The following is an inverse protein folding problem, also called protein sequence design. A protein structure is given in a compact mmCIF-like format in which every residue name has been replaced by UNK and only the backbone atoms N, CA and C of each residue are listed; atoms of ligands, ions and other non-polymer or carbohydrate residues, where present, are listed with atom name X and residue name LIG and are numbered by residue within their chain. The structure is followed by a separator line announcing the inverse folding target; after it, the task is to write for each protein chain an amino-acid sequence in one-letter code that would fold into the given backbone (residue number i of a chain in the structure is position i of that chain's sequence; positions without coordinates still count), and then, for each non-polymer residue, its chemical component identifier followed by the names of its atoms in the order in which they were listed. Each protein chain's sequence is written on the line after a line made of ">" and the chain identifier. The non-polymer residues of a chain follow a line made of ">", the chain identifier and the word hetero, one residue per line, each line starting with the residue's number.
data_IF_611320648367
#
_entry.id   IF_611320648367
#
_cell.length_a   1.000
_cell.length_b   1.000
_cell.length_c   1.000
_cell.angle_alpha   90.00
_cell.angle_beta   90.00
_cell.angle_gamma   90.00
#
_symmetry.space_group_name_H-M   'P 1'
#
loop_
_entity.id
_entity.type
_entity.pdbx_description
1 polymer ?
#
# COMPACT_ATOMS: atom_id res chain seq x y z
N UNK A 1 30.00 -23.42 -15.26
CA UNK A 1 28.82 -23.71 -16.08
C UNK A 1 28.22 -22.47 -14.23
N UNK A 2 28.00 -21.88 -13.98
CA UNK A 2 27.47 -21.57 -12.70
C UNK A 2 26.34 -21.98 -12.88
N UNK A 3 25.92 -22.82 -11.49
CA UNK A 3 24.54 -23.48 -11.30
C UNK A 3 23.53 -22.56 -10.88
N UNK A 4 21.88 -22.73 -11.97
CA UNK A 4 21.19 -21.89 -11.06
C UNK A 4 20.93 -21.61 -10.06
N UNK A 5 20.42 -20.68 -9.57
CA UNK A 5 20.04 -20.59 -8.26
C UNK A 5 18.42 -21.24 -7.76
N UNK A 6 18.60 -22.12 -7.21
CA UNK A 6 17.52 -23.18 -6.68
C UNK A 6 17.06 -22.01 -5.51
N UNK A 7 16.03 -21.22 -5.70
CA UNK A 7 15.07 -21.01 -4.77
C UNK A 7 14.05 -21.79 -4.41
N UNK A 8 14.52 -23.42 -3.68
CA UNK A 8 13.56 -23.86 -3.37
C UNK A 8 13.14 -23.93 -1.89
N UNK A 9 12.22 -22.66 -1.94
CA UNK A 9 11.20 -22.64 -0.13
C UNK A 9 9.90 -21.67 -0.52
N UNK A 10 9.41 -22.39 -1.55
CA UNK A 10 8.31 -21.09 -2.07
C UNK A 10 7.00 -21.99 -2.36
N UNK A 11 6.66 -23.00 -1.89
CA UNK A 11 6.26 -24.18 -2.35
C UNK A 11 5.05 -24.38 -1.64
N UNK A 12 4.03 -23.45 -0.96
CA UNK A 12 3.08 -23.94 -0.40
C UNK A 12 2.02 -21.98 0.00
N UNK A 13 2.78 -21.17 -0.12
CA UNK A 13 2.34 -20.20 -0.07
C UNK A 13 2.20 -19.47 -1.61
N UNK A 14 3.18 -19.68 -3.17
CA UNK A 14 3.06 -19.54 -4.07
C UNK A 14 1.49 -20.33 -4.25
N UNK A 15 0.94 -20.98 -3.56
CA UNK A 15 -0.37 -21.47 -4.39
C UNK A 15 -1.15 -20.74 -3.78
N UNK A 16 -1.50 -20.26 -3.22
CA UNK A 16 -2.15 -19.21 -2.35
C UNK A 16 -2.77 -18.11 -3.72
N UNK A 17 -4.44 -17.78 -4.11
CA UNK A 17 -4.79 -17.06 -4.67
C UNK A 17 -3.60 -15.55 -4.15
N UNK A 18 -3.20 -14.51 -4.87
CA UNK A 18 -3.17 -13.25 -4.58
C UNK A 18 -3.64 -12.25 -3.22
N UNK A 19 -5.30 -12.75 -3.91
CA UNK A 19 -6.42 -11.67 -2.53
C UNK A 19 -6.32 -12.36 -1.33
N UNK A 20 -6.18 -13.79 -1.19
CA UNK A 20 -5.54 -14.53 0.37
C UNK A 20 -4.70 -13.67 0.82
N UNK A 21 -3.28 -13.89 0.06
CA UNK A 21 -1.79 -12.88 0.65
C UNK A 21 -2.28 -11.50 0.99
N UNK A 22 -2.91 -10.79 0.04
CA UNK A 22 -3.16 -9.12 0.12
C UNK A 22 -4.45 -9.43 1.43
N UNK A 23 -5.46 -10.09 1.62
CA UNK A 23 -6.31 -9.82 2.63
C UNK A 23 -5.60 -10.50 4.04
N UNK A 24 -4.65 -11.02 4.43
CA UNK A 24 -3.98 -11.25 5.55
C UNK A 24 -3.19 -9.95 5.54
N UNK A 25 -2.16 -9.24 4.41
CA UNK A 25 -1.59 -8.22 4.67
C UNK A 25 -2.62 -7.19 4.81
N UNK A 26 -3.62 -6.58 4.57
CA UNK A 26 -4.45 -5.66 5.08
C UNK A 26 -4.88 -6.05 6.11
N UNK A 27 -4.78 -6.91 7.37
CA UNK A 27 -4.70 -6.67 8.98
C UNK A 27 -3.11 -6.07 9.00
N UNK A 28 -2.04 -5.79 8.79
CA UNK A 28 -0.87 -5.43 9.18
C UNK A 28 -0.88 -3.91 8.86
N UNK A 29 0.77 -3.46 9.17
CA UNK A 29 0.38 -1.98 9.05
C UNK A 29 1.08 -1.65 7.47
N UNK A 30 0.82 -1.06 7.01
CA UNK A 30 1.24 -0.09 5.67
C UNK A 30 2.79 -0.93 5.29
N UNK A 31 3.73 -0.38 6.39
CA UNK A 31 5.02 -0.73 6.40
C UNK A 31 5.19 -2.38 6.33
N UNK A 32 4.70 -3.03 7.02
CA UNK A 32 4.73 -4.55 6.82
C UNK A 32 4.71 -5.35 5.62
N UNK A 33 3.21 -4.51 5.43
CA UNK A 33 2.93 -5.15 4.06
C UNK A 33 3.65 -4.82 3.14
N UNK A 34 4.58 -3.71 2.68
CA UNK A 34 5.50 -3.62 2.13
C UNK A 34 7.03 -4.35 2.40
N UNK A 35 7.14 -4.59 3.37
CA UNK A 35 8.06 -5.21 4.08
C UNK A 35 8.25 -6.97 3.54
N UNK A 36 6.95 -7.36 3.61
CA UNK A 36 6.44 -8.65 2.83
C UNK A 36 6.62 -8.84 1.87
N UNK A 37 6.84 -8.08 0.87
CA UNK A 37 7.11 -8.23 -0.37
C UNK A 37 8.72 -8.93 -0.84
N UNK A 38 9.61 -8.96 0.05
CA UNK A 38 11.07 -9.52 0.37
C UNK A 38 10.71 -11.23 0.62
N UNK A 39 9.50 -11.55 0.92
CA UNK A 39 9.48 -13.01 1.52
C UNK A 39 9.19 -13.73 0.14
N UNK A 40 8.73 -13.44 -1.03
CA UNK A 40 8.16 -14.18 -2.10
C UNK A 40 7.77 -13.09 -3.46
N UNK A 41 7.89 -13.74 -4.73
CA UNK A 41 6.78 -13.40 -5.50
C UNK A 41 5.54 -13.70 -5.24
N UNK A 42 4.82 -14.09 -4.82
CA UNK A 42 3.44 -13.96 -4.49
C UNK A 42 3.05 -12.81 -3.67
N UNK A 43 3.90 -12.53 -2.24
CA UNK A 43 3.72 -11.43 -1.78
C UNK A 43 3.91 -10.65 -2.35
N UNK A 44 5.49 -10.40 -2.83
CA UNK A 44 5.45 -8.78 -3.79
C UNK A 44 4.22 -8.14 -4.59
N UNK A 45 3.59 -9.31 -5.25
CA UNK A 45 2.25 -9.13 -5.97
C UNK A 45 1.54 -8.22 -5.56
N UNK A 46 0.57 -9.18 -4.17
CA UNK A 46 0.14 -8.62 -3.29
C UNK A 46 0.24 -7.46 -2.31
N UNK A 47 1.39 -7.45 -2.40
CA UNK A 47 2.12 -6.19 -1.70
C UNK A 47 1.95 -4.50 -2.34
N UNK A 48 2.14 -4.88 -3.55
CA UNK A 48 1.91 -4.00 -4.59
C UNK A 48 0.21 -3.93 -5.40
N UNK A 49 -0.61 -4.58 -4.75
CA UNK A 49 -2.10 -4.77 -5.13
C UNK A 49 -2.49 -3.98 -5.19
N UNK A 50 -3.68 -3.11 -5.71
CA UNK A 50 -4.49 -1.98 -5.40
C UNK A 50 -5.56 -2.19 -4.46
N UNK A 51 -6.07 -3.94 -4.13
CA UNK A 51 -6.98 -3.96 -3.58
C UNK A 51 -6.62 -4.27 -2.07
N UNK A 52 -5.20 -4.66 -1.65
CA UNK A 52 -4.49 -4.30 -0.45
C UNK A 52 -4.69 -2.62 -0.33
N UNK A 53 -4.04 -2.02 -1.03
CA UNK A 53 -3.57 -0.39 -0.75
C UNK A 53 -4.99 0.39 -0.91
N UNK A 54 -6.15 -0.22 -1.51
CA UNK A 54 -7.62 0.61 -0.98
C UNK A 54 -7.69 0.63 0.44
N UNK A 55 -7.45 -0.86 1.39
CA UNK A 55 -8.01 -0.73 2.41
C UNK A 55 -7.35 0.22 3.38
N UNK A 56 -5.75 0.53 2.99
CA UNK A 56 -5.11 1.79 3.91
C UNK A 56 -5.20 2.85 3.55
N UNK A 57 -5.72 3.01 2.51
CA UNK A 57 -6.73 4.79 2.60
C UNK A 57 -7.87 4.67 3.07
N UNK A 58 -7.69 6.41 3.62
CA UNK A 58 -8.84 6.71 4.01
C UNK A 58 -9.96 6.90 3.51
N UNK A 59 -10.99 6.55 4.10
CA UNK A 59 -12.57 6.23 3.36
C UNK A 59 -13.11 7.67 2.32
N UNK A 60 -13.10 8.51 3.28
CA UNK A 60 -12.88 9.64 2.18
C UNK A 60 -11.83 10.25 1.36
N UNK A 61 -10.97 9.47 1.06
CA UNK A 61 -9.53 10.16 -0.06
C UNK A 61 -10.45 10.72 -0.89
N UNK A 62 -11.68 10.12 -2.11
CA UNK A 62 -11.77 10.83 -3.48
C UNK A 62 -12.65 12.31 -2.68
N UNK A 63 -13.19 12.21 -1.76
CA UNK A 63 -13.38 13.70 -1.00
C UNK A 63 -11.89 14.56 -1.01
N UNK A 64 -10.74 14.29 -0.15
CA UNK A 64 -9.83 14.97 -0.05
C UNK A 64 -8.98 15.34 -1.20
N UNK A 65 -9.28 14.36 -2.43
CA UNK A 65 -8.48 14.80 -3.94
C UNK A 65 -9.27 15.67 -4.31
N UNK A 66 -10.73 15.28 -4.28
CA UNK A 66 -11.93 16.72 -5.10
C UNK A 66 -11.18 18.05 -4.42
N UNK A 67 -10.83 18.05 -3.34
CA UNK A 67 -10.75 19.58 -3.05
C UNK A 67 -9.13 20.06 -2.69
N UNK A 68 -8.61 18.72 -3.56
CA UNK A 68 -7.14 19.46 -3.37
C UNK A 68 -6.36 20.57 -4.48
N UNK A 69 -5.62 21.28 -4.16
CA UNK A 69 -5.41 22.35 -4.67
C UNK A 69 -4.99 22.40 -6.03
N UNK A 70 -4.04 21.75 -6.08
CA UNK A 70 -3.03 20.82 -6.97
C UNK A 70 -3.88 19.30 -7.54
N UNK A 71 -3.88 19.38 -8.59
CA UNK A 71 -4.17 17.88 -8.72
C UNK A 71 -3.22 16.26 -8.49
N UNK A 72 -3.76 16.34 -8.00
CA UNK A 72 -3.29 14.51 -7.39
C UNK A 72 -2.98 13.32 -8.59
N UNK A 73 -1.61 13.27 -9.09
CA UNK A 73 -1.42 12.07 -10.04
C UNK A 73 -1.20 10.96 -9.26
N UNK A 74 -1.48 9.98 -9.91
CA UNK A 74 -1.29 8.47 -9.31
C UNK A 74 -1.60 7.48 -10.10
N UNK A 75 -0.79 6.45 -10.09
CA UNK A 75 -0.71 5.23 -11.05
C UNK A 75 -1.17 3.90 -10.25
N UNK A 76 -1.09 4.02 -9.41
CA UNK A 76 -1.17 3.12 -8.04
C UNK A 76 -1.60 3.57 -6.83
N UNK A 77 -2.87 3.05 -6.56
CA UNK A 77 -3.07 3.42 -4.90
C UNK A 77 -2.22 3.06 -4.11
N UNK A 78 -1.40 2.67 -3.88
CA UNK A 78 -0.03 2.66 -3.37
C UNK A 78 0.79 4.48 -3.33
N UNK A 79 1.07 4.42 -4.81
CA UNK A 79 1.18 5.75 -4.72
C UNK A 79 0.48 6.73 -4.44
N UNK A 80 -0.67 6.59 -4.14
CA UNK A 80 -2.13 7.98 -3.71
C UNK A 80 -1.70 7.80 -2.42
N UNK A 81 -1.78 6.71 -1.68
CA UNK A 81 -1.10 6.07 0.08
C UNK A 81 -0.16 7.19 0.41
N UNK A 82 1.41 7.06 -0.51
CA UNK A 82 2.34 7.78 -0.21
C UNK A 82 2.03 9.19 -0.68
N UNK A 83 1.46 10.05 -1.64
CA UNK A 83 1.25 11.40 -1.89
C UNK A 83 0.00 11.77 -0.58
N UNK A 84 -0.46 10.81 -0.26
CA UNK A 84 -1.33 11.35 1.23
C UNK A 84 -0.72 11.53 2.49
N UNK A 85 0.30 10.24 2.44
CA UNK A 85 1.28 10.59 3.58
C UNK A 85 2.11 11.93 3.65
N UNK A 86 2.35 12.36 2.43
CA UNK A 86 3.07 13.83 1.66
C UNK A 86 2.12 15.00 1.91
N UNK A 87 2.26 16.04 2.63
CA UNK A 87 1.76 17.02 2.91
C UNK A 87 0.38 17.40 1.42
N UNK A 88 -0.69 17.34 1.61
CA UNK A 88 -1.64 18.12 0.46
C UNK A 88 -2.02 19.06 0.72
N UNK A 89 -2.11 20.21 0.15
CA UNK A 89 -2.92 21.13 0.63
C UNK A 89 -4.53 21.60 -0.35
N UNK A 90 -4.91 21.93 0.66
CA UNK A 90 -6.73 21.65 0.58
C UNK A 90 -7.42 23.19 0.25
N UNK A 91 -8.09 23.37 -0.96
CA UNK A 91 -8.70 24.16 -1.07
C UNK A 91 -9.41 25.71 0.15
N UNK A 92 -9.52 24.70 1.62
CA UNK A 92 -9.68 25.99 2.35
C UNK A 92 -8.76 26.37 3.22
N UNK A 93 -7.50 25.96 2.80
CA UNK A 93 -6.13 26.24 2.88
C UNK A 93 -5.51 25.55 4.24
N UNK A 94 -6.79 24.34 4.67
CA UNK A 94 -5.68 23.58 5.75
C UNK A 94 -4.79 22.34 4.98
N UNK A 95 -3.64 21.67 5.47
CA UNK A 95 -2.89 20.89 4.83
C UNK A 95 -3.30 19.55 5.37
N UNK A 96 -3.48 18.70 4.87
CA UNK A 96 -3.82 17.31 5.24
C UNK A 96 -2.92 16.64 5.48
N UNK A 97 -1.62 16.35 6.52
CA UNK A 97 -0.62 15.12 7.14
C UNK A 97 -1.31 14.19 7.77
N UNK A 98 -1.42 13.14 7.57
CA UNK A 98 -2.19 11.27 7.31
C UNK A 98 -1.27 11.00 8.89
N UNK A 99 -0.12 11.58 9.26
CA UNK A 99 0.32 11.31 10.51
C UNK A 99 -0.41 12.19 11.90
N UNK A 100 -1.29 13.07 11.83
CA UNK A 100 -2.17 13.66 12.64
C UNK A 100 -3.34 13.07 12.56
N UNK A 101 -4.34 12.52 11.71
CA UNK A 101 -5.66 12.24 11.16
C UNK A 101 -5.66 10.57 11.95
N UNK A 102 -4.51 9.71 11.75
CA UNK A 102 -4.61 8.25 11.84
C UNK A 102 -3.82 7.82 12.84
N UNK A 103 -3.29 7.92 14.06
CA UNK A 103 -2.35 6.90 14.73
C UNK A 103 -2.16 5.76 14.52
N UNK A 104 -3.03 5.27 14.34
CA UNK A 104 -2.99 3.85 14.72
C UNK A 104 -2.38 3.34 13.44
N UNK A 105 -2.13 4.09 11.95
CA UNK A 105 -1.52 3.38 11.16
C UNK A 105 0.20 3.48 10.86
N UNK A 106 0.62 4.09 12.30
CA UNK A 106 1.84 4.25 12.44
C UNK A 106 2.47 3.07 13.77
N UNK A 107 2.13 1.59 13.75
CA UNK A 107 2.52 0.96 15.46
C UNK A 107 3.33 -0.03 14.34
#
# INVERSE_FOLDING_TARGET
>A
MEKRRETEGGGELARLPEECVALVLSHTSPRDSCMSALVSSAFLSAANSDDLWERFLPSDYAAILSRAVHPVEYSSKKQLYIRLCDSILLDDGKVVRPSTAYPHLIS
#
